data_IF_891098043128
#
_entry.id   IF_891098043128
#
_cell.length_a   1.000
_cell.length_b   1.000
_cell.length_c   1.000
_cell.angle_alpha   90.00
_cell.angle_beta   90.00
_cell.angle_gamma   90.00
#
_symmetry.space_group_name_H-M   'P 1'
#
loop_
_entity.id
_entity.type
_entity.pdbx_description
1 polymer ?
#
# COMPACT_ATOMS: atom_id res chain seq x y z
N UNK A 1 -41.69 1.94 -14.38
CA UNK A 1 -40.66 2.47 -15.30
C UNK A 1 -39.93 3.52 -14.83
N UNK A 2 -38.76 3.63 -14.16
CA UNK A 2 -37.89 4.54 -13.95
C UNK A 2 -36.64 4.48 -14.94
N UNK A 3 -36.62 5.97 -15.51
CA UNK A 3 -35.60 6.19 -16.62
C UNK A 3 -33.91 6.01 -16.12
N UNK A 4 -33.54 4.80 -16.73
CA UNK A 4 -31.96 5.47 -16.29
C UNK A 4 -31.67 6.17 -17.11
N UNK A 5 -31.19 7.05 -15.85
CA UNK A 5 -30.21 8.62 -16.25
C UNK A 5 -28.78 7.89 -16.54
N UNK A 6 -28.63 7.15 -18.20
CA UNK A 6 -27.35 7.60 -18.60
C UNK A 6 -26.79 8.87 -18.14
N UNK A 7 -26.05 8.71 -16.99
CA UNK A 7 -24.81 9.57 -17.05
C UNK A 7 -23.90 9.92 -18.14
N UNK A 8 -24.06 10.90 -18.71
CA UNK A 8 -22.68 11.08 -19.99
C UNK A 8 -21.45 10.35 -19.71
N UNK A 9 -21.02 9.53 -20.64
CA UNK A 9 -19.83 8.76 -20.42
C UNK A 9 -18.11 9.80 -19.84
N UNK A 10 -18.72 11.12 -19.94
CA UNK A 10 -17.81 12.27 -19.53
C UNK A 10 -17.61 12.40 -18.04
N UNK A 11 -18.82 11.99 -17.27
CA UNK A 11 -18.82 11.84 -15.92
C UNK A 11 -18.15 10.09 -15.09
N UNK A 12 -18.22 8.85 -15.66
CA UNK A 12 -18.02 7.91 -14.84
C UNK A 12 -16.73 8.06 -14.36
N UNK A 13 -15.79 8.57 -15.09
CA UNK A 13 -14.70 8.51 -13.88
C UNK A 13 -13.99 9.77 -12.84
N UNK A 14 -15.10 10.37 -13.02
CA UNK A 14 -15.10 11.85 -12.42
C UNK A 14 -13.75 13.00 -12.88
N UNK A 15 -13.57 13.85 -11.46
CA UNK A 15 -12.55 14.52 -12.31
C UNK A 15 -11.22 13.98 -12.10
N UNK A 16 -10.73 15.14 -12.46
CA UNK A 16 -8.50 14.25 -11.82
C UNK A 16 -8.33 13.93 -10.72
N UNK A 17 -7.68 13.27 -10.51
CA UNK A 17 -7.44 12.47 -9.52
C UNK A 17 -6.75 13.52 -7.93
N UNK A 18 -6.05 14.45 -8.98
CA UNK A 18 -5.02 16.18 -8.49
C UNK A 18 -6.15 16.69 -8.08
N UNK A 19 -7.15 17.52 -8.89
CA UNK A 19 -8.33 17.87 -8.14
C UNK A 19 -9.07 17.41 -6.93
N UNK A 20 -9.49 16.03 -7.25
CA UNK A 20 -10.33 15.61 -6.30
C UNK A 20 -9.20 15.51 -5.01
N UNK A 21 -8.28 15.37 -4.93
CA UNK A 21 -7.35 15.60 -3.49
C UNK A 21 -7.30 16.86 -3.01
N UNK A 22 -7.14 18.25 -4.15
CA UNK A 22 -6.53 19.37 -3.33
C UNK A 22 -8.06 19.91 -3.54
N UNK A 23 -9.16 20.11 -3.98
CA UNK A 23 -10.59 20.66 -3.79
C UNK A 23 -11.09 19.94 -2.84
N UNK A 24 -10.78 19.25 -1.93
CA UNK A 24 -11.90 19.01 -0.76
C UNK A 24 -12.72 18.12 -1.25
N UNK A 25 -12.52 17.40 -2.69
CA UNK A 25 -13.33 16.27 -3.09
C UNK A 25 -13.70 15.22 -2.25
N UNK A 26 -12.20 15.05 -1.52
CA UNK A 26 -12.37 13.88 -0.14
C UNK A 26 -13.09 14.00 0.83
N UNK A 27 -13.88 15.21 0.97
CA UNK A 27 -14.94 15.21 1.94
C UNK A 27 -16.40 14.94 1.88
N UNK A 28 -16.39 14.74 0.06
CA UNK A 28 -17.68 14.52 -0.25
C UNK A 28 -18.83 13.25 0.25
N UNK A 29 -17.80 11.81 0.35
CA UNK A 29 -18.47 10.68 1.21
C UNK A 29 -18.45 11.07 2.49
N UNK A 30 -18.03 11.80 3.49
CA UNK A 30 -18.90 13.00 4.86
C UNK A 30 -19.56 13.26 5.02
N UNK A 31 -19.55 13.98 3.84
CA UNK A 31 -20.88 14.82 3.68
C UNK A 31 -22.58 14.16 3.33
N UNK A 32 -22.14 13.48 2.36
CA UNK A 32 -23.56 12.54 1.38
C UNK A 32 -23.52 11.48 2.75
N UNK A 33 -23.32 11.10 4.26
CA UNK A 33 -22.87 9.82 5.02
C UNK A 33 -24.44 10.21 5.52
N UNK A 34 -24.47 11.78 6.03
CA UNK A 34 -25.79 11.99 6.77
C UNK A 34 -27.72 11.32 5.90
N UNK A 35 -26.88 11.50 5.02
CA UNK A 35 -28.37 11.42 3.82
C UNK A 35 -28.73 10.22 3.23
N UNK A 36 -27.50 9.07 3.38
CA UNK A 36 -27.65 7.60 2.85
C UNK A 36 -28.09 6.88 4.23
N UNK A 37 -28.91 5.41 3.45
CA UNK A 37 -29.49 4.60 3.98
C UNK A 37 -28.66 3.37 3.58
N UNK A 38 -29.16 2.20 4.23
CA UNK A 38 -28.63 1.02 4.50
C UNK A 38 -28.67 0.43 2.59
N UNK A 39 -30.15 0.76 2.04
CA UNK A 39 -30.44 0.63 0.71
C UNK A 39 -29.30 1.15 -0.11
N UNK A 40 -28.97 2.77 0.21
CA UNK A 40 -28.08 3.04 -1.06
C UNK A 40 -26.89 2.34 -0.89
N UNK A 41 -26.69 1.90 0.01
CA UNK A 41 -24.78 0.90 -0.03
C UNK A 41 -25.41 -0.42 -0.70
N UNK A 42 -26.30 -1.13 0.27
CA UNK A 42 -26.93 -2.44 -0.86
C UNK A 42 -26.55 -2.19 -2.64
N UNK A 43 -27.65 -1.28 -2.72
CA UNK A 43 -27.56 -0.90 -4.74
C UNK A 43 -26.12 -0.38 -5.06
N UNK A 44 -25.50 0.51 -4.15
CA UNK A 44 -24.43 0.55 -4.69
C UNK A 44 -23.24 -0.52 -4.73
N UNK A 45 -23.18 -1.87 -3.74
CA UNK A 45 -22.53 -3.18 -3.69
C UNK A 45 -23.00 -3.73 -5.05
N UNK A 46 -24.19 -4.02 -5.22
CA UNK A 46 -24.61 -4.95 -6.30
C UNK A 46 -24.30 -4.05 -7.28
N UNK A 47 -24.43 -2.60 -7.76
CA UNK A 47 -23.82 -2.26 -8.76
C UNK A 47 -22.34 -2.58 -9.07
N UNK A 48 -21.73 -3.05 -8.14
CA UNK A 48 -20.27 -3.55 -8.67
C UNK A 48 -20.11 -4.56 -9.72
N UNK A 49 -21.20 -5.29 -9.91
CA UNK A 49 -21.55 -6.67 -10.79
C UNK A 49 -22.11 -5.91 -12.12
N UNK A 50 -22.32 -5.01 -12.12
CA UNK A 50 -22.31 -3.75 -13.69
C UNK A 50 -21.50 -3.20 -13.64
N UNK A 51 -20.30 -3.42 -14.65
CA UNK A 51 -19.12 -2.10 -14.58
C UNK A 51 -19.92 -1.12 -15.56
N UNK A 52 -20.88 -1.22 -15.79
CA UNK A 52 -21.27 0.01 -17.09
C UNK A 52 -22.05 1.02 -16.05
N UNK A 53 -22.69 0.38 -14.93
CA UNK A 53 -23.41 1.03 -14.17
C UNK A 53 -22.68 2.26 -12.85
N UNK A 54 -21.31 1.18 -12.95
CA UNK A 54 -20.14 1.84 -11.45
C UNK A 54 -19.33 3.24 -12.65
N UNK A 55 -19.50 4.25 -11.16
CA UNK A 55 -19.19 5.09 -11.24
C UNK A 55 -18.17 6.02 -10.26
N UNK A 56 -17.29 6.86 -10.18
CA UNK A 56 -16.95 7.29 -9.27
C UNK A 56 -17.61 7.79 -8.14
N UNK A 57 -18.55 8.35 -7.95
CA UNK A 57 -20.07 8.71 -7.19
C UNK A 57 -20.27 7.52 -6.44
N UNK A 58 -20.15 5.86 -6.92
CA UNK A 58 -20.92 4.71 -6.73
C UNK A 58 -19.55 5.03 -5.38
N UNK A 59 -18.32 4.66 -5.53
CA UNK A 59 -17.38 4.53 -4.98
C UNK A 59 -17.29 5.72 -3.45
N UNK A 60 -17.63 6.77 -3.85
CA UNK A 60 -17.85 7.85 -2.89
C UNK A 60 -19.07 7.69 -2.00
N UNK A 61 -20.02 6.88 -2.62
CA UNK A 61 -21.30 6.39 -1.83
C UNK A 61 -20.43 5.64 -1.04
N UNK A 62 -20.12 4.16 -1.84
CA UNK A 62 -19.69 3.04 -0.55
C UNK A 62 -18.60 3.74 0.36
N UNK A 63 -17.45 4.55 -0.33
CA UNK A 63 -16.78 5.43 1.05
C UNK A 63 -16.98 6.36 2.29
N UNK A 64 -18.60 6.49 1.81
CA UNK A 64 -19.34 6.54 3.33
C UNK A 64 -19.75 5.92 4.30
N UNK A 65 -19.35 4.52 4.16
CA UNK A 65 -19.48 3.32 4.90
C UNK A 65 -18.41 3.76 6.21
N UNK A 66 -17.20 4.96 6.18
CA UNK A 66 -16.27 5.30 7.26
C UNK A 66 -16.95 5.61 7.64
N UNK A 67 -18.12 6.90 7.93
CA UNK A 67 -18.77 7.85 8.77
C UNK A 67 -20.37 7.02 8.97
N UNK A 68 -20.13 7.92 10.32
CA UNK A 68 -21.41 7.62 11.15
C UNK A 68 -22.51 8.62 10.52
N UNK A 69 -24.00 8.11 10.42
CA UNK A 69 -24.92 7.10 10.82
C UNK A 69 -24.48 5.63 9.86
N UNK A 70 -24.00 5.88 8.63
CA UNK A 70 -23.73 4.90 7.54
C UNK A 70 -23.04 3.96 8.30
N UNK A 71 -22.15 3.75 8.53
CA UNK A 71 -20.51 2.72 8.68
C UNK A 71 -21.82 1.73 9.44
N UNK A 72 -22.50 1.75 10.07
CA UNK A 72 -23.40 0.50 10.90
C UNK A 72 -24.12 -0.15 9.82
N UNK A 73 -23.43 0.13 8.57
CA UNK A 73 -23.86 -1.28 7.52
C UNK A 73 -22.49 -1.81 6.68
N UNK A 74 -21.46 -1.55 7.31
CA UNK A 74 -20.09 -2.15 6.96
C UNK A 74 -19.80 -3.47 7.10
N UNK A 75 -21.29 -4.66 7.75
CA UNK A 75 -21.14 -5.78 7.51
C UNK A 75 -21.79 -6.51 6.00
N UNK A 76 -22.44 -5.15 5.42
CA UNK A 76 -22.51 -5.55 3.82
C UNK A 76 -21.57 -5.97 3.17
N UNK A 77 -20.34 -5.68 3.67
CA UNK A 77 -18.74 -5.78 2.59
C UNK A 77 -18.52 -7.57 2.42
N UNK A 78 -19.19 -8.07 4.31
CA UNK A 78 -18.65 -9.39 4.12
C UNK A 78 -19.69 -10.40 4.40
N UNK A 79 -19.28 -11.84 4.10
CA UNK A 79 -20.00 -12.98 3.75
C UNK A 79 -19.20 -14.24 2.85
N UNK A 80 -20.18 -15.03 3.14
CA UNK A 80 -20.07 -16.17 1.91
C UNK A 80 -19.96 -15.94 0.97
N UNK A 81 -21.16 -15.21 0.60
CA UNK A 81 -21.44 -14.89 -0.81
C UNK A 81 -20.88 -13.91 -1.25
N UNK A 82 -20.02 -12.66 -0.63
CA UNK A 82 -19.61 -11.48 -0.50
C UNK A 82 -18.48 -11.54 -1.95
N UNK A 83 -18.35 -10.60 -2.74
CA UNK A 83 -17.44 -10.86 -4.31
C UNK A 83 -16.78 -9.12 -3.97
N UNK A 84 -16.54 -8.65 -2.95
CA UNK A 84 -16.77 -6.88 -3.32
C UNK A 84 -14.94 -7.00 -3.71
N UNK A 85 -13.94 -7.77 -3.52
CA UNK A 85 -12.84 -7.57 -3.88
C UNK A 85 -13.01 -8.07 -5.05
N UNK A 86 -13.05 -9.25 -5.15
CA UNK A 86 -13.00 -9.61 -6.81
C UNK A 86 -13.47 -8.75 -8.18
N UNK A 87 -14.19 -7.81 -7.44
CA UNK A 87 -15.60 -6.96 -8.58
C UNK A 87 -14.47 -6.10 -8.44
N UNK A 88 -14.19 -5.42 -7.19
CA UNK A 88 -13.18 -4.18 -7.16
C UNK A 88 -12.06 -4.24 -8.42
N UNK A 89 -11.46 -5.60 -8.37
CA UNK A 89 -10.27 -5.55 -8.66
C UNK A 89 -10.20 -5.78 -10.08
N UNK A 90 -11.71 -6.88 -11.04
CA UNK A 90 -12.35 -6.62 -12.05
C UNK A 90 -12.39 -5.27 -12.65
N UNK A 91 -13.19 -4.09 -11.31
CA UNK A 91 -13.33 -3.19 -12.45
C UNK A 91 -11.87 -2.37 -12.85
N UNK A 92 -10.84 -2.48 -11.79
CA UNK A 92 -9.76 -1.76 -12.00
C UNK A 92 -8.79 -2.38 -13.09
N UNK A 93 -9.28 -3.70 -13.48
CA UNK A 93 -8.74 -4.34 -14.85
C UNK A 93 -9.10 -3.91 -16.23
N UNK A 94 -10.72 -3.93 -16.09
CA UNK A 94 -11.38 -3.15 -17.18
C UNK A 94 -11.53 -1.37 -17.62
N UNK A 95 -10.85 -0.44 -16.29
CA UNK A 95 -10.58 0.46 -16.50
C UNK A 95 -8.53 0.29 -17.32
N UNK A 96 -8.06 -0.69 -17.01
CA UNK A 96 -6.94 -0.77 -17.26
C UNK A 96 -6.46 -1.11 -18.60
N UNK A 97 -7.18 -2.16 -19.03
CA UNK A 97 -6.17 -3.29 -20.10
C UNK A 97 -7.87 -2.91 -21.09
N UNK A 98 -9.36 -2.66 -21.17
CA UNK A 98 -10.12 -2.59 -22.00
C UNK A 98 -10.04 -0.69 -22.22
N UNK A 99 -10.33 0.00 -21.29
CA UNK A 99 -10.41 1.38 -21.77
C UNK A 99 -9.33 1.90 -21.77
N UNK A 100 -8.13 1.64 -21.28
CA UNK A 100 -6.63 1.67 -21.54
C UNK A 100 -5.90 3.31 -20.72
N UNK A 101 -7.13 3.35 -19.64
CA UNK A 101 -7.42 4.38 -18.73
C UNK A 101 -5.84 4.04 -17.17
N UNK A 102 -5.05 4.46 -16.97
CA UNK A 102 -4.24 4.94 -15.77
C UNK A 102 -5.05 4.85 -14.28
N UNK A 103 -4.54 4.07 -13.52
CA UNK A 103 -5.37 3.80 -11.83
C UNK A 103 -5.31 5.34 -11.25
N UNK A 104 -4.42 5.92 -11.37
CA UNK A 104 -4.22 6.97 -10.77
C UNK A 104 -4.46 8.26 -11.84
N UNK A 105 -5.16 8.34 -13.30
CA UNK A 105 -5.39 9.29 -13.76
C UNK A 105 -6.71 9.61 -13.20
N UNK A 106 -7.42 9.13 -12.51
CA UNK A 106 -8.67 10.12 -12.30
C UNK A 106 -9.36 9.39 -10.79
N UNK A 107 -10.54 10.65 -10.28
CA UNK A 107 -11.09 9.97 -9.10
C UNK A 107 -11.36 8.56 -8.93
N UNK A 108 -11.97 7.97 -9.68
CA UNK A 108 -12.47 6.83 -9.73
C UNK A 108 -11.66 5.94 -9.76
N UNK A 109 -10.41 5.11 -10.47
CA UNK A 109 -9.35 4.39 -10.27
C UNK A 109 -8.54 3.76 -8.90
N UNK A 110 -8.61 5.47 -8.34
CA UNK A 110 -7.71 5.34 -7.25
C UNK A 110 -8.92 5.59 -5.83
N UNK A 111 -10.16 5.77 -6.22
CA UNK A 111 -11.45 5.98 -5.02
C UNK A 111 -11.70 4.34 -4.98
N UNK A 112 -11.55 3.20 -6.08
CA UNK A 112 -12.14 2.08 -6.51
C UNK A 112 -10.68 1.24 -5.76
N UNK A 113 -9.31 2.02 -5.47
CA UNK A 113 -8.61 1.23 -4.93
C UNK A 113 -8.75 0.96 -3.25
N UNK A 114 -8.95 2.56 -2.62
CA UNK A 114 -8.96 2.91 -1.49
C UNK A 114 -9.82 2.21 -0.99
N UNK A 115 -11.19 1.69 -1.48
CA UNK A 115 -12.61 0.91 -0.91
C UNK A 115 -12.27 -0.62 -0.68
N UNK A 116 -11.58 -0.85 -1.77
CA UNK A 116 -10.66 -2.44 -1.64
C UNK A 116 -10.18 -2.30 -0.51
N UNK A 117 -8.94 -1.32 -0.26
CA UNK A 117 -7.85 -1.42 1.02
C UNK A 117 -8.76 -1.11 2.42
N UNK A 118 -10.34 -0.41 1.94
CA UNK A 118 -11.03 -0.17 3.27
C UNK A 118 -11.69 -1.37 3.53
N UNK A 119 -12.23 -2.59 2.60
CA UNK A 119 -13.07 -3.75 2.16
C UNK A 119 -11.80 -4.63 3.17
N UNK A 120 -10.69 -4.71 2.45
CA UNK A 120 -9.41 -5.51 2.90
C UNK A 120 -9.03 -5.75 4.66
N UNK A 121 -9.64 -4.22 5.10
CA UNK A 121 -9.07 -4.08 6.73
C UNK A 121 -10.46 -4.78 7.30
N UNK A 122 -11.64 -4.48 6.69
CA UNK A 122 -13.05 -5.11 7.43
C UNK A 122 -12.91 -6.68 7.17
N UNK A 123 -11.98 -7.11 6.22
CA UNK A 123 -12.51 -8.80 6.23
C UNK A 123 -11.65 -9.18 7.00
N UNK A 124 -10.31 -8.63 7.35
CA UNK A 124 -9.49 -9.30 8.31
C UNK A 124 -9.70 -9.18 9.52
N UNK A 125 -10.80 -7.96 10.31
CA UNK A 125 -11.95 -8.44 11.42
C UNK A 125 -12.22 -8.81 10.67
N UNK A 126 -13.48 -9.52 10.73
CA UNK A 126 -14.22 -10.65 10.21
C UNK A 126 -13.48 -12.31 10.41
N UNK A 127 -12.20 -11.87 9.71
CA UNK A 127 -11.76 -13.13 9.25
C UNK A 127 -11.21 -13.29 10.91
N UNK A 128 -11.02 -12.42 11.57
CA UNK A 128 -10.12 -12.45 13.25
C UNK A 128 -11.72 -12.84 14.13
N UNK A 129 -12.69 -12.87 13.61
CA UNK A 129 -13.67 -13.17 14.92
C UNK A 129 -14.06 -12.15 15.82
N UNK A 130 -13.85 -10.64 14.96
CA UNK A 130 -14.20 -9.47 15.98
C UNK A 130 -14.64 -8.54 15.09
N UNK A 131 -15.64 -8.72 14.27
CA UNK A 131 -16.84 -8.37 13.69
C UNK A 131 -17.69 -7.70 14.47
N UNK A 132 -18.53 -8.51 15.19
CA UNK A 132 -19.38 -8.26 16.53
C UNK A 132 -18.73 -6.78 17.22
N UNK A 133 -17.88 -7.13 18.10
CA UNK A 133 -17.37 -6.02 18.79
C UNK A 133 -17.11 -4.79 18.37
N UNK A 134 -16.55 -4.65 17.12
CA UNK A 134 -16.22 -3.81 16.10
C UNK A 134 -17.71 -2.96 15.78
N UNK A 135 -18.54 -3.59 15.66
CA UNK A 135 -19.76 -3.25 15.06
C UNK A 135 -20.42 -2.38 16.35
N UNK A 136 -20.37 -3.20 17.75
CA UNK A 136 -21.22 -2.43 18.83
C UNK A 136 -20.60 -1.39 19.50
N UNK A 137 -18.78 -1.55 19.04
CA UNK A 137 -18.20 0.38 19.06
C UNK A 137 -18.65 0.59 18.14
N UNK A 138 -18.51 0.76 16.29
CA UNK A 138 -18.75 1.86 15.97
C UNK A 138 -20.29 2.70 16.01
N UNK A 139 -21.10 1.57 16.49
CA UNK A 139 -22.31 2.20 16.85
C UNK A 139 -23.02 2.80 17.95
N UNK A 140 -21.78 3.35 18.53
CA UNK A 140 -21.74 4.55 19.43
C UNK A 140 -21.35 5.92 19.20
N UNK A 141 -20.55 5.71 17.90
CA UNK A 141 -20.67 7.33 17.18
C UNK A 141 -21.36 8.13 16.83
N UNK A 142 -20.91 9.08 17.75
CA UNK A 142 -22.12 10.13 17.20
C UNK A 142 -22.04 10.40 15.35
N UNK A 143 -22.91 11.14 14.85
CA UNK A 143 -22.82 11.42 13.83
C UNK A 143 -22.02 12.09 12.75
N UNK A 144 -21.38 11.71 11.81
CA UNK A 144 -20.49 13.09 10.89
C UNK A 144 -18.82 12.31 11.65
N UNK A 145 -18.84 11.75 12.63
CA UNK A 145 -17.80 10.65 13.01
C UNK A 145 -17.52 9.68 11.97
N UNK A 146 -15.69 9.31 11.91
CA UNK A 146 -15.45 8.19 11.20
C UNK A 146 -14.86 7.28 11.72
N UNK A 147 -15.43 6.13 11.59
CA UNK A 147 -14.85 4.47 12.49
C UNK A 147 -13.08 4.49 12.45
N UNK A 148 -12.61 5.42 11.31
CA UNK A 148 -11.16 5.19 10.85
C UNK A 148 -10.00 4.94 11.94
N UNK A 149 -9.99 5.53 13.26
CA UNK A 149 -9.79 5.04 14.43
C UNK A 149 -9.78 4.08 14.90
N UNK A 150 -11.15 3.56 15.37
CA UNK A 150 -11.92 2.12 15.60
C UNK A 150 -11.14 0.89 14.24
N UNK A 151 -11.72 1.00 13.37
CA UNK A 151 -11.43 0.46 12.48
C UNK A 151 -9.01 -0.16 12.11
N UNK A 152 -8.49 1.28 12.48
CA UNK A 152 -6.89 1.14 12.40
C UNK A 152 -6.74 -0.27 13.65
N UNK A 153 -7.30 0.62 14.79
CA UNK A 153 -6.74 -0.10 16.06
C UNK A 153 -7.12 -1.87 15.99
N UNK A 154 -8.53 -1.62 15.46
CA UNK A 154 -8.60 -3.56 15.36
C UNK A 154 -8.06 -3.85 14.38
N UNK A 155 -7.57 -3.35 13.22
CA UNK A 155 -6.62 -4.11 12.10
C UNK A 155 -5.30 -4.01 12.87
N UNK A 156 -4.57 -3.27 13.74
CA UNK A 156 -3.25 -3.43 14.18
C UNK A 156 -3.16 -4.28 15.53
N UNK A 157 -4.58 -4.22 15.92
CA UNK A 157 -3.67 -5.56 16.96
C UNK A 157 -3.90 -7.08 16.55
N UNK A 158 -4.97 -7.13 15.48
CA UNK A 158 -4.86 -8.71 14.32
C UNK A 158 -3.47 -8.40 14.16
N UNK A 159 -2.86 -7.47 12.70
CA UNK A 159 -2.05 -7.46 12.91
C UNK A 159 -0.71 -7.61 13.59
N UNK A 160 -0.40 -7.03 14.76
CA UNK A 160 0.41 -7.04 15.86
C UNK A 160 0.38 -8.54 16.82
N UNK A 161 -1.14 -8.90 16.82
CA UNK A 161 -1.04 -10.37 17.30
C UNK A 161 -0.13 -11.55 16.05
N UNK A 162 -0.54 -11.27 15.03
CA UNK A 162 0.27 -12.42 13.86
C UNK A 162 1.59 -12.09 13.62
N UNK A 163 2.41 -10.39 14.05
CA UNK A 163 3.47 -10.07 13.36
C UNK A 163 4.09 -10.42 14.85
N UNK A 164 3.96 -9.68 15.73
CA UNK A 164 4.71 -9.76 17.18
C UNK A 164 4.67 -10.34 18.24
N UNK A 165 3.73 -11.30 18.55
CA UNK A 165 3.68 -12.69 19.10
C UNK A 165 4.37 -13.69 18.96
N UNK A 166 4.53 -13.64 17.65
CA UNK A 166 5.27 -15.15 17.24
C UNK A 166 6.42 -14.88 16.13
N UNK A 167 7.90 -13.67 16.29
CA UNK A 167 8.57 -13.19 16.52
C UNK A 167 9.24 -14.43 15.81
N UNK A 168 9.54 -15.28 14.89
CA UNK A 168 10.11 -16.46 14.53
C UNK A 168 9.65 -17.40 14.08
N UNK A 169 8.13 -17.69 13.81
CA UNK A 169 7.07 -18.13 12.90
C UNK A 169 6.16 -17.80 11.87
N UNK A 170 6.71 -16.99 10.53
CA UNK A 170 6.26 -16.63 9.47
C UNK A 170 4.84 -17.72 9.12
N UNK A 171 4.84 -18.36 9.15
CA UNK A 171 3.87 -19.61 8.89
C UNK A 171 2.38 -19.45 9.87
N UNK A 172 2.33 -18.73 10.85
CA UNK A 172 1.02 -18.67 11.62
C UNK A 172 0.39 -17.27 10.97
N UNK A 173 1.12 -16.11 10.74
CA UNK A 173 0.47 -14.36 10.07
C UNK A 173 -0.45 -14.99 8.79
N UNK A 174 0.68 -15.88 8.04
CA UNK A 174 -0.05 -16.60 6.68
C UNK A 174 -1.56 -16.63 7.24
N UNK A 175 -1.70 -17.77 8.04
CA UNK A 175 -2.63 -18.53 8.49
C UNK A 175 -3.80 -17.60 8.95
N UNK A 176 -3.46 -16.20 8.96
CA UNK A 176 -4.62 -15.39 10.10
C UNK A 176 -5.59 -14.91 8.38
N UNK A 177 -5.14 -14.40 7.41
CA UNK A 177 -5.94 -13.93 6.13
C UNK A 177 -6.26 -15.24 5.80
N UNK A 178 -6.64 -16.84 6.32
CA UNK A 178 -7.36 -17.72 6.06
C UNK A 178 -7.61 -18.13 4.56
N UNK A 179 -6.62 -19.24 3.69
CA UNK A 179 -6.20 -18.91 2.85
C UNK A 179 -6.66 -20.68 2.18
N UNK A 180 -7.54 -20.72 1.64
CA UNK A 180 -8.05 -21.69 0.68
C UNK A 180 -7.63 -22.02 -0.65
N UNK A 181 -7.61 -23.24 -1.22
CA UNK A 181 -7.11 -23.31 -2.66
C UNK A 181 -8.62 -23.13 -3.88
N UNK A 182 -8.22 -21.88 -4.60
CA UNK A 182 -9.38 -21.31 -5.70
C UNK A 182 -9.20 -22.21 -6.40
N UNK A 183 -10.58 -22.65 -7.16
CA UNK A 183 -10.62 -23.43 -8.42
C UNK A 183 -9.88 -22.83 -9.69
N UNK A 184 -9.10 -22.04 -9.80
CA UNK A 184 -8.14 -21.67 -10.49
C UNK A 184 -6.63 -22.27 -10.36
N UNK A 185 -6.82 -23.26 -9.25
CA UNK A 185 -4.99 -23.82 -8.73
C UNK A 185 -4.34 -22.86 -7.70
N UNK A 186 -5.08 -21.34 -7.72
CA UNK A 186 -3.73 -20.67 -7.09
C UNK A 186 -4.71 -20.42 -5.54
N UNK A 187 -3.78 -20.08 -4.21
CA UNK A 187 -4.13 -19.69 -2.95
C UNK A 187 -4.94 -18.48 -2.88
N UNK A 188 -6.06 -18.15 -2.21
CA UNK A 188 -6.40 -17.61 -2.43
C UNK A 188 -6.89 -16.60 -0.80
N UNK A 189 -7.18 -15.64 -0.01
CA UNK A 189 -6.91 -15.30 1.06
C UNK A 189 -7.94 -14.20 1.39
N UNK A 190 -8.79 -14.15 2.97
CA UNK A 190 -9.95 -13.46 3.01
C UNK A 190 -11.18 -13.54 2.11
N UNK A 191 -11.55 -14.79 2.58
CA UNK A 191 -12.82 -15.47 1.99
C UNK A 191 -14.01 -14.50 2.04
N UNK A 192 -14.15 -14.38 3.39
CA UNK A 192 -14.64 -12.93 3.69
C UNK A 192 -15.55 -12.09 3.01
N UNK A 193 -14.50 -11.76 2.05
CA UNK A 193 -14.78 -10.62 1.02
C UNK A 193 -14.22 -11.19 -0.42
N UNK A 194 -14.76 -12.32 -0.70
CA UNK A 194 -14.80 -13.15 -1.76
C UNK A 194 -13.70 -13.63 -2.43
N UNK A 195 -12.35 -13.41 -1.14
CA UNK A 195 -11.09 -14.15 -1.75
C UNK A 195 -10.10 -13.34 -2.55
N UNK A 196 -9.08 -12.90 -2.38
CA UNK A 196 -7.86 -12.36 -3.09
C UNK A 196 -7.15 -13.42 -3.72
N UNK A 197 -7.38 -13.38 -5.04
CA UNK A 197 -6.99 -14.00 -6.00
C UNK A 197 -5.62 -13.81 -6.58
N UNK A 198 -4.98 -14.28 -7.02
CA UNK A 198 -3.58 -14.04 -7.77
C UNK A 198 -3.38 -13.76 -9.08
N UNK A 199 -4.88 -14.32 -9.53
CA UNK A 199 -5.22 -13.90 -10.91
C UNK A 199 -5.51 -12.77 -11.31
N UNK A 200 -6.46 -11.71 -10.11
CA UNK A 200 -6.86 -10.71 -10.40
C UNK A 200 -5.80 -9.70 -9.35
N UNK A 201 -4.53 -10.12 -8.64
CA UNK A 201 -3.80 -9.06 -8.40
C UNK A 201 -2.86 -9.04 -9.11
N UNK A 202 -2.03 -9.70 -9.90
CA UNK A 202 -1.16 -9.62 -10.32
C UNK A 202 -1.28 -8.33 -11.49
N UNK A 203 -2.05 -8.54 -12.60
CA UNK A 203 -2.47 -7.31 -13.20
C UNK A 203 -2.31 -6.11 -12.52
N UNK A 204 -3.21 -6.00 -11.94
CA UNK A 204 -2.83 -4.22 -10.63
C UNK A 204 -1.77 -4.20 -10.61
N UNK A 205 -1.09 -5.13 -9.36
CA UNK A 205 0.22 -5.14 -9.00
C UNK A 205 1.12 -4.15 -10.21
N UNK A 206 0.91 -5.19 -11.54
CA UNK A 206 2.07 -4.40 -12.36
C UNK A 206 1.44 -2.94 -13.03
N UNK A 207 0.55 -2.98 -13.24
CA UNK A 207 0.04 -1.52 -13.40
C UNK A 207 0.51 -0.49 -11.87
N UNK A 208 0.28 -0.94 -10.65
CA UNK A 208 0.36 0.24 -10.30
C UNK A 208 2.31 0.15 -10.23
N UNK A 209 3.05 -0.99 -10.73
CA UNK A 209 4.32 -1.06 -10.95
C UNK A 209 4.30 0.36 -12.10
N UNK A 210 3.80 0.19 -13.23
CA UNK A 210 4.20 1.19 -14.45
C UNK A 210 3.58 2.37 -13.98
N UNK A 211 2.85 2.58 -13.38
CA UNK A 211 2.29 3.58 -12.43
C UNK A 211 3.35 4.46 -10.79
N UNK A 212 4.47 3.73 -10.62
CA UNK A 212 5.19 3.69 -9.69
C UNK A 212 5.76 5.51 -8.97
N UNK A 213 5.98 6.11 -10.40
CA UNK A 213 6.06 7.72 -9.87
C UNK A 213 4.84 8.29 -9.41
N UNK A 214 3.81 8.34 -10.27
CA UNK A 214 2.75 8.65 -9.40
C UNK A 214 1.86 7.94 -8.25
N UNK A 215 2.15 6.27 -8.26
CA UNK A 215 1.77 6.09 -6.61
C UNK A 215 2.36 6.65 -5.64
N UNK A 216 4.07 7.22 -5.44
CA UNK A 216 4.19 7.79 -4.73
C UNK A 216 3.71 8.99 -4.13
N UNK A 217 3.66 10.03 -4.88
CA UNK A 217 2.84 11.03 -5.14
C UNK A 217 1.70 10.96 -4.45
N UNK A 218 1.07 10.05 -4.92
CA UNK A 218 -0.79 9.80 -4.71
C UNK A 218 -0.71 9.56 -3.18
N UNK A 219 -0.04 8.07 -3.06
CA UNK A 219 0.30 7.85 -1.70
C UNK A 219 0.66 8.67 -0.39
N UNK A 220 1.27 9.55 -0.98
CA UNK A 220 1.87 10.57 -0.31
C UNK A 220 0.94 12.05 0.13
N UNK A 221 0.21 11.89 -0.70
CA UNK A 221 -0.97 13.03 -0.88
C UNK A 221 -1.93 12.65 0.08
N UNK A 222 -2.35 11.14 0.17
CA UNK A 222 -3.53 10.74 0.67
C UNK A 222 -3.31 10.17 2.30
N UNK A 223 -2.21 10.33 2.58
CA UNK A 223 -1.20 9.69 3.69
C UNK A 223 -1.91 10.69 4.85
N UNK A 224 -3.19 10.37 5.66
CA UNK A 224 -3.20 10.65 6.74
C UNK A 224 -5.17 11.02 6.66
N UNK A 225 -5.47 11.44 4.95
CA UNK A 225 -6.56 11.86 4.46
C UNK A 225 -7.77 10.45 4.63
N UNK A 226 -7.21 9.73 3.99
CA UNK A 226 -7.73 8.09 3.97
C UNK A 226 -6.91 6.89 4.82
N UNK A 227 -7.60 5.64 4.96
CA UNK A 227 -7.13 4.74 5.80
C UNK A 227 -5.67 3.97 4.79
N UNK A 228 -4.88 3.80 5.13
CA UNK A 228 -3.77 4.04 4.37
C UNK A 228 -4.06 2.07 3.59
N UNK A 229 -3.30 2.02 2.94
CA UNK A 229 -2.95 0.51 2.16
C UNK A 229 -1.76 -0.32 2.47
N UNK A 230 -1.36 -0.21 3.29
CA UNK A 230 -0.80 -1.18 4.69
C UNK A 230 -1.14 -2.27 4.69
N UNK A 231 -1.98 -2.46 4.65
CA UNK A 231 -3.08 -3.64 5.28
C UNK A 231 -3.70 -4.66 3.58
N UNK A 232 -3.72 -3.40 2.72
CA UNK A 232 -3.95 -3.73 1.33
C UNK A 232 -2.40 -4.48 0.64
N UNK A 233 -1.41 -3.95 0.48
CA UNK A 233 -0.20 -4.30 -0.13
C UNK A 233 0.13 -5.49 0.73
N UNK A 234 -0.03 -5.44 2.07
CA UNK A 234 0.57 -6.88 2.76
C UNK A 234 -0.52 -8.10 2.42
N UNK A 235 -1.41 -8.16 1.74
CA UNK A 235 -2.48 -9.08 1.53
C UNK A 235 -2.03 -9.43 0.06
N UNK A 236 -1.63 -8.03 -0.96
CA UNK A 236 -1.00 -8.27 -2.18
C UNK A 236 0.81 -9.01 -2.16
N UNK A 237 1.19 -8.89 -1.32
CA UNK A 237 2.61 -9.39 -1.08
C UNK A 237 2.26 -11.01 -0.78
N UNK A 238 1.84 -11.35 0.47
CA UNK A 238 1.34 -12.55 1.08
C UNK A 238 0.48 -13.36 -0.47
N UNK A 239 -0.11 -12.55 -1.02
CA UNK A 239 -0.60 -13.46 -1.95
C UNK A 239 -0.06 -13.88 -3.18
N UNK A 240 1.13 -13.04 -3.38
CA UNK A 240 2.60 -13.39 -4.12
C UNK A 240 3.32 -14.53 -3.95
N UNK A 241 3.90 -14.23 -2.19
CA UNK A 241 4.46 -15.37 -1.29
C UNK A 241 3.59 -16.73 -1.43
N UNK A 242 2.19 -16.81 -0.92
CA UNK A 242 1.79 -18.38 -0.86
C UNK A 242 2.04 -18.81 -2.28
N UNK A 243 1.68 -18.09 -3.82
CA UNK A 243 1.69 -18.72 -4.69
C UNK A 243 2.78 -18.92 -5.94
N UNK A 244 4.06 -18.05 -5.46
CA UNK A 244 5.12 -17.95 -5.95
C UNK A 244 6.65 -18.27 -5.28
N UNK A 245 6.09 -18.09 -4.48
CA UNK A 245 7.67 -18.24 -2.88
C UNK A 245 7.93 -19.04 -2.44
N UNK A 246 6.26 -20.14 -2.16
CA UNK A 246 6.30 -21.62 -1.18
C UNK A 246 6.74 -22.64 -1.92
N UNK A 247 6.95 -23.92 -1.47
CA UNK A 247 7.83 -24.96 -1.87
C UNK A 247 7.19 -25.59 -2.98
N UNK A 248 5.91 -25.16 -3.45
CA UNK A 248 5.49 -25.17 -5.43
C UNK A 248 5.33 -24.06 -5.80
N UNK A 249 6.56 -23.46 -6.67
CA UNK A 249 6.44 -22.47 -7.50
C UNK A 249 5.50 -22.69 -8.30
N UNK A 250 4.69 -21.70 -8.38
CA UNK A 250 3.42 -22.07 -9.59
C UNK A 250 3.93 -21.03 -10.77
N UNK A 251 3.82 -21.53 -12.16
CA UNK A 251 3.91 -19.95 -13.23
C UNK A 251 5.82 -20.16 -13.59
N UNK A 252 5.84 -19.27 -14.71
CA UNK A 252 7.28 -18.99 -15.14
C UNK A 252 8.09 -18.64 -14.08
N UNK A 253 9.23 -18.81 -13.96
CA UNK A 253 10.43 -18.05 -13.37
C UNK A 253 10.35 -16.53 -13.68
N UNK A 254 10.39 -16.48 -14.66
CA UNK A 254 10.87 -14.65 -15.19
C UNK A 254 9.48 -14.54 -14.91
N UNK A 255 8.06 -14.85 -14.67
CA UNK A 255 7.14 -14.21 -14.10
C UNK A 255 7.00 -13.98 -12.69
N UNK A 256 7.67 -14.66 -12.04
CA UNK A 256 7.95 -14.97 -10.99
C UNK A 256 8.79 -13.27 -10.39
N UNK A 257 10.06 -13.27 -10.77
CA UNK A 257 11.12 -12.44 -10.39
C UNK A 257 10.18 -11.08 -10.93
N UNK A 258 9.59 -10.77 -12.03
CA UNK A 258 9.01 -9.72 -12.48
C UNK A 258 7.93 -9.01 -11.21
N UNK A 259 7.13 -9.89 -10.33
CA UNK A 259 5.76 -9.68 -9.93
C UNK A 259 6.59 -9.18 -8.31
N UNK A 260 7.81 -10.23 -8.11
CA UNK A 260 8.85 -10.15 -6.71
C UNK A 260 8.76 -8.84 -6.58
N UNK A 261 9.59 -8.08 -7.64
CA UNK A 261 10.35 -7.30 -8.27
C UNK A 261 9.28 -5.69 -8.06
N UNK A 262 8.08 -5.47 -8.71
CA UNK A 262 6.94 -4.82 -8.47
C UNK A 262 6.21 -5.01 -7.03
N UNK A 263 6.10 -6.24 -6.24
CA UNK A 263 5.78 -5.99 -5.08
C UNK A 263 7.05 -5.39 -3.86
N UNK A 264 7.97 -5.15 -4.31
CA UNK A 264 9.26 -4.69 -3.56
C UNK A 264 9.26 -3.49 -3.76
N UNK A 265 9.35 -3.00 -5.42
CA UNK A 265 9.40 -1.41 -5.46
C UNK A 265 8.27 -0.62 -4.62
N UNK A 266 7.26 -1.11 -4.80
CA UNK A 266 5.51 -0.36 -4.80
C UNK A 266 5.88 -0.47 -2.50
N UNK A 267 5.92 -1.61 -2.60
CA UNK A 267 6.47 -1.69 -0.75
C UNK A 267 7.36 -0.58 -0.05
N UNK A 268 8.82 -0.38 -1.01
CA UNK A 268 9.53 0.29 -0.48
C UNK A 268 8.91 1.65 -1.21
N UNK A 269 8.33 2.58 -2.08
CA UNK A 269 7.74 3.76 -2.21
C UNK A 269 6.51 3.90 -1.34
N UNK A 270 6.01 3.22 -1.00
CA UNK A 270 4.43 2.85 0.13
C UNK A 270 5.41 3.19 1.31
N UNK A 271 6.51 2.30 1.67
CA UNK A 271 7.31 3.15 3.05
C UNK A 271 8.03 4.29 3.41
N UNK A 272 8.33 5.07 2.37
CA UNK A 272 8.68 6.72 2.37
C UNK A 272 7.48 7.37 2.26
N UNK A 273 6.21 6.79 2.47
CA UNK A 273 5.50 7.63 2.74
C UNK A 273 4.13 7.35 3.62
N UNK A 274 4.47 6.34 3.75
CA UNK A 274 3.56 5.72 5.09
C UNK A 274 3.52 6.21 6.66
N UNK A 275 2.52 6.32 7.10
CA UNK A 275 2.50 6.66 8.75
C UNK A 275 2.73 5.90 9.91
N UNK A 276 3.34 6.57 10.92
CA UNK A 276 4.19 5.56 11.78
C UNK A 276 2.90 4.44 12.08
N UNK A 277 1.47 4.63 12.40
CA UNK A 277 0.88 3.16 12.29
C UNK A 277 1.03 2.11 11.49
N UNK A 278 1.17 2.40 10.42
CA UNK A 278 1.41 1.49 8.82
C UNK A 278 2.79 1.07 8.87
N UNK A 279 3.93 1.31 9.47
CA UNK A 279 5.41 0.70 9.03
C UNK A 279 5.43 -0.70 10.08
N UNK A 280 4.78 -1.07 10.97
CA UNK A 280 4.78 -2.53 11.22
C UNK A 280 4.97 -3.60 9.86
N UNK A 281 3.74 -3.05 9.23
CA UNK A 281 3.02 -3.87 7.90
C UNK A 281 3.87 -3.68 7.03
N UNK A 282 4.70 -2.46 6.71
CA UNK A 282 5.23 -2.51 5.56
C UNK A 282 6.70 -2.48 5.79
N UNK A 283 7.27 -2.33 6.93
CA UNK A 283 8.13 -3.51 7.28
C UNK A 283 8.34 -5.31 6.74
N UNK A 284 6.99 -5.25 7.71
CA UNK A 284 7.32 -6.93 6.98
C UNK A 284 7.30 -7.09 5.33
N UNK A 285 6.60 -6.69 4.67
CA UNK A 285 6.59 -6.56 3.16
C UNK A 285 8.25 -6.33 2.83
N UNK A 286 9.03 -5.65 3.54
CA UNK A 286 10.08 -5.12 3.33
C UNK A 286 11.07 -6.11 3.56
N UNK A 287 11.26 -6.06 4.77
CA UNK A 287 12.35 -7.29 5.62
C UNK A 287 11.82 -8.29 5.62
N UNK A 288 11.13 -8.99 4.96
CA UNK A 288 10.75 -10.74 4.89
C UNK A 288 12.63 -11.30 4.37
N UNK A 289 12.73 -11.99 5.13
CA UNK A 289 14.00 -12.64 4.78
C UNK A 289 14.11 -13.38 3.23
N UNK A 290 13.17 -13.91 2.98
CA UNK A 290 13.19 -14.67 1.45
C UNK A 290 12.54 -13.81 0.54
N UNK A 291 12.16 -12.58 0.49
CA UNK A 291 12.26 -11.53 -0.10
C UNK A 291 13.72 -11.04 -0.66
N UNK A 292 14.44 -10.67 -0.15
CA UNK A 292 15.85 -10.37 0.23
C UNK A 292 16.63 -11.52 -1.20
N UNK A 293 16.67 -12.42 -0.75
CA UNK A 293 17.11 -13.76 -1.24
C UNK A 293 16.42 -13.32 -2.66
N UNK A 294 15.51 -13.39 -3.10
CA UNK A 294 14.40 -13.77 -4.26
C UNK A 294 14.52 -12.32 -5.05
N UNK A 295 14.97 -11.08 -4.23
CA UNK A 295 14.94 -9.69 -5.03
C UNK A 295 16.38 -10.15 -6.30
N UNK A 296 15.96 -9.59 -7.34
CA UNK A 296 17.21 -9.43 -8.37
C UNK A 296 18.11 -8.34 -7.48
N UNK A 297 19.58 -8.71 -8.06
CA UNK A 297 20.79 -7.85 -7.85
C UNK A 297 20.22 -6.21 -7.86
N UNK A 298 21.00 -5.64 -6.84
CA UNK A 298 20.38 -3.93 -6.76
C UNK A 298 20.91 -3.44 -8.25
N UNK A 299 21.46 -3.75 -9.42
CA UNK A 299 21.02 -2.74 -10.29
C UNK A 299 19.67 -3.09 -10.99
N UNK A 300 18.85 -3.16 -10.50
CA UNK A 300 17.41 -3.33 -11.15
C UNK A 300 16.72 -2.49 -11.26
N UNK A 301 16.67 -1.43 -10.28
CA UNK A 301 15.90 -0.66 -10.29
C UNK A 301 16.20 0.94 -10.50
N UNK A 302 15.84 1.78 -11.48
CA UNK A 302 15.91 3.01 -11.84
C UNK A 302 14.94 3.73 -11.73
N UNK A 303 14.99 5.22 -11.70
CA UNK A 303 14.18 6.31 -11.98
C UNK A 303 13.40 6.57 -13.32
N UNK A 304 12.32 6.80 -13.22
CA UNK A 304 11.61 6.77 -14.51
C UNK A 304 12.18 8.19 -15.30
N UNK A 305 11.92 8.82 -14.31
CA UNK A 305 12.79 10.38 -15.04
C UNK A 305 13.34 10.89 -14.22
N UNK A 306 14.20 12.49 -13.85
CA UNK A 306 14.74 12.72 -13.23
C UNK A 306 13.77 13.35 -11.75
N UNK A 307 12.55 13.57 -12.12
CA UNK A 307 11.75 14.49 -10.60
C UNK A 307 11.35 12.83 -10.12
N UNK A 308 10.93 11.93 -10.60
CA UNK A 308 10.81 10.66 -10.03
C UNK A 308 12.07 10.25 -8.96
N UNK A 309 13.36 10.56 -9.20
CA UNK A 309 14.32 10.28 -8.43
C UNK A 309 14.15 11.85 -7.37
N UNK A 310 14.22 12.70 -7.50
CA UNK A 310 14.22 13.89 -6.46
C UNK A 310 12.84 13.37 -5.49
N UNK A 311 11.65 13.08 -6.42
CA UNK A 311 10.56 12.91 -5.10
C UNK A 311 11.35 11.62 -3.85
N UNK A 312 11.83 10.62 -4.87
CA UNK A 312 12.36 9.28 -4.25
C UNK A 312 13.35 9.92 -3.14
N UNK A 313 14.15 10.64 -3.32
CA UNK A 313 14.93 11.24 -2.47
C UNK A 313 14.31 12.74 -1.18
N UNK A 314 13.75 12.87 -1.69
CA UNK A 314 12.63 14.11 -0.60
C UNK A 314 12.22 12.86 0.28
N UNK A 315 11.11 12.04 -0.27
CA UNK A 315 10.03 11.12 0.40
C UNK A 315 10.64 10.41 1.29
N UNK A 316 12.66 10.12 0.93
CA UNK A 316 13.22 9.45 1.64
C UNK A 316 13.85 9.81 2.82
N UNK A 317 14.16 11.25 2.84
CA UNK A 317 14.84 11.81 3.60
C UNK A 317 13.99 12.44 4.48
N UNK A 318 12.64 12.66 4.15
CA UNK A 318 10.94 12.75 5.46
C UNK A 318 11.49 11.66 6.06
N UNK A 319 10.79 10.87 5.55
CA UNK A 319 11.06 9.19 6.59
C UNK A 319 12.01 9.04 7.26
N UNK A 320 13.12 8.98 6.97
CA UNK A 320 14.27 8.65 7.70
C UNK A 320 14.51 10.00 8.94
N UNK A 321 14.28 11.03 8.69
CA UNK A 321 14.02 11.82 10.07
C UNK A 321 12.98 11.43 10.77
N UNK A 322 11.56 11.26 10.40
CA UNK A 322 10.45 10.27 11.03
C UNK A 322 10.67 9.40 11.95
N UNK A 323 11.47 8.43 11.34
CA UNK A 323 11.72 7.25 11.79
C UNK A 323 12.74 7.50 13.02
N UNK A 324 13.71 8.63 13.22
CA UNK A 324 14.95 8.52 14.04
C UNK A 324 14.51 8.65 15.36
N UNK A 325 13.57 8.35 15.87
CA UNK A 325 12.12 7.91 17.70
C UNK A 325 12.26 6.72 17.47
N UNK A 326 12.55 5.79 16.16
CA UNK A 326 12.10 3.83 16.81
C UNK A 326 13.20 3.58 15.88
N UNK A 327 13.31 2.79 17.34
CA UNK A 327 14.43 2.08 17.07
C UNK A 327 14.67 0.81 16.48
N UNK A 328 13.08 0.09 16.35
CA UNK A 328 13.21 -0.93 15.92
C UNK A 328 12.86 -1.09 14.13
N UNK A 329 12.92 0.32 13.47
CA UNK A 329 12.67 0.45 12.01
C UNK A 329 14.30 0.42 11.55
N UNK A 330 15.41 -0.27 11.99
CA UNK A 330 16.37 -0.01 11.10
C UNK A 330 16.87 -0.84 9.97
N UNK A 331 15.98 -1.84 10.02
CA UNK A 331 16.21 -2.53 8.11
C UNK A 331 15.10 -1.78 7.15
N UNK A 332 14.12 -1.38 8.06
CA UNK A 332 13.27 -0.47 6.89
C UNK A 332 13.78 0.67 5.85
N UNK A 333 14.47 1.22 7.22
CA UNK A 333 15.48 2.75 7.10
C UNK A 333 16.59 2.24 5.85
N UNK A 334 17.28 1.21 6.27
CA UNK A 334 18.08 0.89 5.63
C UNK A 334 18.09 0.38 4.06
N UNK A 335 16.79 -0.24 3.94
CA UNK A 335 16.41 -0.55 2.50
C UNK A 335 15.92 0.56 1.67
N UNK A 336 15.05 1.48 2.73
CA UNK A 336 14.90 2.68 1.71
C UNK A 336 15.90 3.59 1.71
N UNK A 337 16.82 3.96 2.55
CA UNK A 337 18.01 4.46 2.02
C UNK A 337 18.77 3.81 1.09
N UNK A 338 19.06 2.65 0.85
CA UNK A 338 19.69 1.36 0.02
C UNK A 338 19.09 2.18 -1.82
N UNK A 339 17.90 2.20 -1.50
CA UNK A 339 17.28 2.33 -2.81
C UNK A 339 16.69 3.42 -3.14
N UNK A 340 16.86 4.27 -2.40
CA UNK A 340 16.92 5.89 -2.77
C UNK A 340 18.15 6.43 -2.85
N UNK A 341 19.50 5.55 -2.46
CA UNK A 341 21.16 6.40 -2.95
C UNK A 341 21.05 5.80 -4.21
N UNK A 342 20.67 4.47 -4.85
CA UNK A 342 20.57 3.66 -6.25
C UNK A 342 19.59 4.56 -7.40
N UNK A 343 18.77 4.96 -6.98
CA UNK A 343 17.85 6.09 -8.30
C UNK A 343 18.52 7.74 -8.05
N UNK A 344 19.35 7.96 -7.34
CA UNK A 344 19.80 9.26 -7.21
C UNK A 344 20.75 9.58 -9.07
N UNK A 345 20.07 10.50 -9.33
CA UNK A 345 20.41 11.12 -10.91
C UNK A 345 21.57 12.40 -10.86
N UNK A 346 22.27 12.49 -11.83
CA UNK A 346 23.29 13.16 -11.85
C UNK A 346 22.74 14.97 -11.50
N UNK A 347 21.58 15.16 -12.34
CA UNK A 347 20.74 16.20 -11.92
C UNK A 347 20.06 16.83 -10.23
N UNK A 348 20.76 17.53 -10.00
CA UNK A 348 20.99 17.80 -8.80
C UNK A 348 21.11 16.68 -7.43
N UNK A 349 22.20 15.96 -7.93
CA UNK A 349 22.73 14.56 -6.82
C UNK A 349 23.42 15.64 -5.97
N UNK A 350 24.14 16.31 -5.86
CA UNK A 350 25.06 16.85 -4.61
C UNK A 350 23.78 17.49 -3.73
N UNK A 351 22.59 18.09 -3.86
CA UNK A 351 21.39 18.40 -3.19
C UNK A 351 20.74 17.06 -2.56
N UNK A 352 20.78 16.66 -3.01
CA UNK A 352 19.45 15.34 -2.69
C UNK A 352 20.45 14.53 -2.03
N UNK A 353 21.73 13.71 -2.45
CA UNK A 353 22.58 13.42 -1.64
C UNK A 353 22.94 13.57 0.04
N UNK A 354 23.28 14.74 0.18
CA UNK A 354 23.51 15.98 0.84
C UNK A 354 22.17 15.58 1.64
N UNK A 355 21.17 15.94 1.42
CA UNK A 355 20.08 15.96 2.55
C UNK A 355 19.63 14.62 2.75
N UNK A 356 20.06 13.96 2.12
CA UNK A 356 19.37 12.04 2.14
C UNK A 356 20.50 11.30 3.57
N UNK A 357 21.87 12.13 3.14
CA UNK A 357 22.92 11.19 4.05
C UNK A 357 23.07 12.35 5.68
N UNK A 358 22.94 13.65 5.18
CA UNK A 358 22.38 14.16 6.67
C UNK A 358 21.40 13.34 7.12
N UNK A 359 19.99 13.21 6.88
CA UNK A 359 18.90 12.46 7.36
C UNK A 359 19.25 11.27 7.85
N UNK A 360 20.25 10.57 7.35
CA UNK A 360 20.51 9.14 7.93
C UNK A 360 21.46 9.06 8.71
N UNK A 361 22.61 10.44 8.85
CA UNK A 361 23.34 10.28 9.79
C UNK A 361 22.83 11.02 11.19
N UNK A 362 21.52 11.35 10.98
CA UNK A 362 21.12 11.77 12.09
C UNK A 362 20.49 11.50 13.08
N UNK A 363 19.53 9.90 12.41
CA UNK A 363 19.28 8.92 12.32
C UNK A 363 19.94 7.93 12.96
N UNK A 364 21.60 7.79 12.96
CA UNK A 364 22.18 6.86 13.08
C UNK A 364 22.68 7.48 14.22
N UNK A 365 22.92 8.73 14.84
CA UNK A 365 23.18 9.46 15.92
C UNK A 365 22.39 9.60 17.22
N UNK A 366 21.13 9.13 16.56
CA UNK A 366 19.88 9.11 17.45
C UNK A 366 19.94 7.62 18.16
N UNK A 367 20.20 7.21 17.70
CA UNK A 367 20.29 5.17 17.82
C UNK A 367 21.71 5.28 18.75
N UNK A 368 22.26 5.43 18.73
CA UNK A 368 23.71 5.57 19.04
C UNK A 368 23.84 6.35 20.73
N UNK A 369 22.45 7.32 20.69
CA UNK A 369 22.63 8.33 21.66
C UNK A 369 21.78 7.10 22.96
N UNK A 370 21.11 5.88 22.40
CA UNK A 370 20.14 5.56 23.41
C UNK A 370 20.58 3.88 23.44
N UNK A 371 22.04 3.29 22.74
CA UNK A 371 23.04 2.78 22.16
C UNK A 371 22.90 1.59 24.16
N UNK A 372 22.72 2.18 24.88
CA UNK A 372 23.26 1.50 26.09
C UNK A 372 21.80 0.90 26.83
N UNK A 373 20.31 1.29 26.33
CA UNK A 373 19.57 0.77 26.04
C UNK A 373 19.01 -0.63 25.16
N UNK A 374 20.00 -1.07 23.96
CA UNK A 374 19.52 -1.86 22.75
C UNK A 374 20.03 -3.64 23.47
N UNK A 375 18.97 -4.57 23.19
CA UNK A 375 19.19 -5.53 23.21
C UNK A 375 19.80 -5.97 22.10
N UNK A 376 20.58 -7.42 22.44
CA UNK A 376 21.26 -7.83 21.15
C UNK A 376 20.84 -7.97 19.60
N UNK A 377 19.43 -7.99 19.30
CA UNK A 377 18.49 -7.92 18.05
C UNK A 377 18.94 -6.51 17.66
N UNK A 378 18.26 -5.52 18.36
CA UNK A 378 18.24 -4.11 18.12
C UNK A 378 19.68 -3.91 17.65
N UNK A 379 20.52 -4.36 18.52
CA UNK A 379 22.01 -3.84 17.95
C UNK A 379 22.44 -4.77 17.06
N UNK A 380 22.27 -5.76 16.27
CA UNK A 380 22.44 -6.72 15.28
C UNK A 380 21.42 -5.50 13.78
N UNK A 381 20.55 -5.14 14.38
CA UNK A 381 19.97 -4.59 13.11
C UNK A 381 20.26 -3.26 13.22
N UNK A 382 20.98 -2.31 13.97
CA UNK A 382 21.47 -0.81 13.45
C UNK A 382 22.61 -1.50 13.34
N UNK A 383 23.74 -2.68 13.49
CA UNK A 383 24.95 -2.76 12.34
C UNK A 383 24.24 -2.38 10.98
N UNK A 384 23.72 -3.26 10.61
CA UNK A 384 23.19 -3.45 9.23
C UNK A 384 23.00 -2.34 8.82
N UNK A 385 22.47 -1.38 9.33
CA UNK A 385 21.95 -0.28 9.39
C UNK A 385 22.96 0.80 8.90
N UNK A 386 24.28 0.58 9.67
CA UNK A 386 25.86 1.60 9.86
C UNK A 386 26.13 0.77 8.38
N UNK A 387 26.32 -0.61 8.14
CA UNK A 387 27.01 -0.73 7.33
C UNK A 387 26.35 -0.76 5.30
N UNK A 388 24.90 -0.23 5.70
CA UNK A 388 24.16 0.07 4.41
C UNK A 388 24.61 1.63 4.10
N UNK A 389 24.50 2.29 5.47
CA UNK A 389 25.14 3.78 4.91
C UNK A 389 26.70 4.15 4.69
N UNK A 390 27.51 3.52 5.52
CA UNK A 390 28.86 3.14 4.86
C UNK A 390 28.81 2.75 4.05
N UNK A 391 28.47 1.44 3.46
CA UNK A 391 28.64 1.07 1.97
C UNK A 391 27.48 1.81 0.65
N UNK A 392 26.65 2.69 0.97
CA UNK A 392 25.96 3.25 0.32
C UNK A 392 26.73 5.00 0.18
N UNK A 393 27.43 5.37 0.71
CA UNK A 393 28.14 6.34 1.02
C UNK A 393 30.07 6.01 0.60
N UNK A 394 30.48 5.02 0.68
CA UNK A 394 31.65 4.41 0.06
C UNK A 394 30.92 4.69 -1.68
N UNK A 395 30.23 3.81 -2.65
CA UNK A 395 29.52 4.04 -3.41
C UNK A 395 29.54 5.91 -4.11
N UNK A 396 29.27 6.52 -3.16
CA UNK A 396 28.96 8.01 -3.33
C UNK A 396 30.39 8.63 -3.61
N UNK A 397 31.50 8.35 -2.85
CA UNK A 397 32.67 8.54 -2.54
C UNK A 397 33.29 8.02 -3.69
N UNK A 398 33.53 6.93 -4.43
CA UNK A 398 34.12 6.27 -5.49
C UNK A 398 33.88 6.56 -6.69
N UNK A 399 32.39 7.25 -6.68
CA UNK A 399 32.42 7.17 -7.95
C UNK A 399 33.36 8.41 -9.05
N UNK A 400 34.29 8.23 -10.12
CA UNK A 400 34.98 9.05 -10.33
C UNK A 400 33.85 10.25 -10.53
N UNK A 401 34.80 11.59 -10.83
CA UNK A 401 34.62 12.74 -11.09
C UNK A 401 34.38 13.23 -12.06
N UNK A 402 34.61 12.21 -13.37
CA UNK A 402 34.46 12.08 -14.53
C UNK A 402 32.92 11.51 -14.85
N UNK A 403 32.55 10.39 -14.27
CA UNK A 403 31.46 9.84 -14.41
C UNK A 403 30.16 10.55 -13.70
N UNK A 404 30.35 11.72 -12.91
CA UNK A 404 29.64 12.87 -12.39
C UNK A 404 29.52 13.04 -13.68
N UNK A 405 30.01 13.50 -14.51
CA UNK A 405 29.87 14.43 -15.78
C UNK A 405 29.05 13.63 -16.77
N UNK A 406 29.81 11.94 -16.78
CA UNK A 406 29.29 11.57 -18.03
C UNK A 406 27.44 10.94 -18.24
N UNK A 407 26.76 11.23 -17.33
CA UNK A 407 25.66 11.26 -17.33
C UNK A 407 24.58 12.50 -17.98
N UNK A 408 25.40 13.31 -18.24
CA UNK A 408 25.20 14.72 -18.96
C UNK A 408 24.37 14.45 -20.27
N UNK A 409 24.97 13.54 -21.09
CA UNK A 409 24.73 13.47 -22.94
C UNK A 409 23.06 12.90 -22.83
N UNK A 410 22.52 13.73 -23.28
CA UNK A 410 21.20 13.13 -23.66
C UNK A 410 21.63 12.28 -25.27
N UNK A 411 20.73 11.31 -24.75
CA UNK A 411 20.47 10.20 -26.29
C UNK A 411 18.88 11.07 -26.70
#
# INVERSE_FOLDING_TARGET
MASAFRTPMSNKYGPKLAVYLSEEGHNRPRDIAVSLTGIHIADALKSLAEPDCVTFETFETLMALEWSPVCGHVDSLIGDDSKVFPLCFNLLKLLCFHEKKKIFESAYGFMCLQFASFTVKIGKIAQGGRLLAFQEEIARLQPGHSIRLILNNYARELEGEGIWNNLGNVDKFVGFLGWDWGRDGYRACLPQIGGCLLTQTMPILRQLYAERKSFLNVAQQAAGMFPGWSGLLYVLWDTVFENHGGKKKLGSKKDQDINWNCIFEIGLRYAMCSKAEEDPLTYVIINNGDLRLYLTDPGCFSPIDVEDSNQVAICTTQKLESLASINDMNYMATAILMYASMLLTCQNFELHANQLYQAAFRRAWNEISVIHRMDSYRWSTFAVYLEALTGSLDRYISLPTGERRVLTKPL
#
